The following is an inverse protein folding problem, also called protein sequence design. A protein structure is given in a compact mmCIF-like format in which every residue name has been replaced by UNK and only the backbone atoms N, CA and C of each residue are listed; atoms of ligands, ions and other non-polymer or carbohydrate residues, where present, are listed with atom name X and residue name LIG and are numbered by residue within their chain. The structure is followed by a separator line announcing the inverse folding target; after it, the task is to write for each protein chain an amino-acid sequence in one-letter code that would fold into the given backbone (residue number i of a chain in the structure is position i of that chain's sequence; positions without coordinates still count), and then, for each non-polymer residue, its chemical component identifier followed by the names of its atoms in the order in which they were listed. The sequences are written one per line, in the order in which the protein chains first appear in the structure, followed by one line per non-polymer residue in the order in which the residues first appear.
data_IF_966066662746
#
_entry.id   IF_966066662746
#
_cell.length_a   1.000
_cell.length_b   1.000
_cell.length_c   1.000
_cell.angle_alpha   90.00
_cell.angle_beta   90.00
_cell.angle_gamma   90.00
#
_symmetry.space_group_name_H-M   'P 1'
#
loop_
_entity.id
_entity.type
_entity.pdbx_description
1 polymer ?
#
# COMPACT_ATOMS: atom_id res chain seq x y z
N UNK A 1 -8.24 9.99 -9.04
CA UNK A 1 -9.12 8.37 -8.96
C UNK A 1 -8.36 8.32 -7.17
N UNK A 2 -9.53 8.39 -6.43
CA UNK A 2 -9.19 7.54 -5.46
C UNK A 2 -10.72 6.93 -5.43
N UNK A 3 -11.05 6.23 -5.56
CA UNK A 3 -12.70 5.56 -4.94
C UNK A 3 -12.50 5.48 -3.73
N UNK A 4 -13.24 5.95 -2.87
CA UNK A 4 -14.11 6.12 -1.69
C UNK A 4 -14.38 5.06 -1.17
N UNK A 5 -15.22 4.25 -1.70
CA UNK A 5 -15.72 2.77 -1.82
C UNK A 5 -14.26 1.54 -1.12
N UNK A 6 -13.05 1.83 -1.27
CA UNK A 6 -12.28 0.76 -1.46
C UNK A 6 -10.88 1.49 -0.57
N UNK A 7 -10.86 2.69 0.15
CA UNK A 7 -9.52 3.08 0.48
C UNK A 7 -8.91 2.49 1.23
N UNK A 8 -9.65 1.87 2.51
CA UNK A 8 -8.86 0.52 2.96
C UNK A 8 -8.04 -0.86 2.58
N UNK A 9 -8.25 -1.30 1.07
CA UNK A 9 -7.55 -1.69 0.54
C UNK A 9 -5.91 -1.57 0.22
N UNK A 10 -6.02 -0.61 0.02
CA UNK A 10 -4.63 0.46 -0.58
C UNK A 10 -4.25 1.20 0.64
N UNK A 11 -4.64 1.32 2.31
CA UNK A 11 -4.11 1.85 3.36
C UNK A 11 -2.59 1.46 3.47
N UNK A 12 -2.13 2.08 3.62
CA UNK A 12 -0.48 1.94 3.99
C UNK A 12 -0.39 0.81 5.45
N UNK A 13 1.10 0.12 5.31
CA UNK A 13 0.47 -1.20 6.19
C UNK A 13 0.64 -2.59 5.68
N UNK A 14 0.70 -3.45 6.71
CA UNK A 14 0.30 -4.54 6.74
C UNK A 14 -1.44 -4.84 7.30
N UNK A 15 -1.94 -5.52 6.18
CA UNK A 15 -3.36 -6.03 6.12
C UNK A 15 -3.30 -7.43 6.97
N UNK A 16 -4.90 -7.88 7.33
CA UNK A 16 -4.91 -9.54 8.00
C UNK A 16 -6.05 -9.70 7.85
N UNK A 17 -5.73 -10.77 7.39
CA UNK A 17 -6.73 -12.04 6.70
C UNK A 17 -7.89 -12.46 7.73
N UNK A 18 -8.85 -11.60 7.58
CA UNK A 18 -10.02 -12.11 8.88
C UNK A 18 -10.76 -13.69 8.38
N UNK A 19 -10.55 -14.68 7.75
CA UNK A 19 -11.29 -15.84 7.75
C UNK A 19 -10.70 -16.84 8.64
N UNK A 20 -10.54 -16.80 9.72
CA UNK A 20 -10.30 -17.54 11.20
C UNK A 20 -8.44 -17.90 10.93
N UNK A 21 -8.49 -18.82 12.44
CA UNK A 21 -6.93 -19.35 12.27
C UNK A 21 -7.37 -20.64 11.25
N UNK A 22 -5.69 -21.12 10.54
CA UNK A 22 -5.27 -22.04 9.50
C UNK A 22 -4.47 -22.91 10.84
N UNK A 23 -5.31 -24.24 10.43
CA UNK A 23 -4.37 -25.84 11.46
C UNK A 23 -3.51 -26.20 10.26
N UNK A 24 -2.48 -26.06 10.74
CA UNK A 24 -1.35 -26.93 9.78
C UNK A 24 -1.30 -28.38 10.86
N UNK A 25 -1.41 -29.48 10.05
CA UNK A 25 -0.74 -31.15 10.31
C UNK A 25 0.78 -31.33 10.07
N UNK A 26 1.49 -31.81 10.90
CA UNK A 26 3.24 -31.97 10.66
C UNK A 26 2.98 -33.64 10.23
N UNK A 27 3.92 -34.43 9.66
CA UNK A 27 4.32 -35.47 9.19
C UNK A 27 4.03 -36.27 10.80
N UNK A 28 3.19 -37.61 10.84
CA UNK A 28 3.01 -38.26 12.15
C UNK A 28 3.91 -39.25 12.59
N UNK A 29 5.49 -38.80 11.77
CA UNK A 29 6.58 -39.57 12.38
C UNK A 29 7.82 -38.17 12.61
N UNK A 30 7.11 -36.85 12.58
CA UNK A 30 8.25 -35.62 12.78
C UNK A 30 8.61 -35.53 14.34
N UNK A 31 9.53 -35.41 14.31
CA UNK A 31 10.17 -35.28 15.63
C UNK A 31 10.66 -34.19 15.56
N UNK A 32 10.80 -33.24 16.90
CA UNK A 32 11.27 -32.16 17.18
C UNK A 32 12.69 -31.44 17.45
N UNK A 33 13.08 -30.47 16.43
CA UNK A 33 14.37 -30.27 16.00
C UNK A 33 14.23 -28.45 16.78
N UNK A 34 15.57 -28.72 17.31
CA UNK A 34 15.75 -27.05 18.26
C UNK A 34 17.11 -26.72 17.99
N UNK A 35 17.75 -25.95 16.79
CA UNK A 35 18.41 -25.41 16.40
C UNK A 35 19.09 -24.30 16.81
N UNK A 36 20.25 -24.07 17.01
CA UNK A 36 20.87 -22.34 17.88
C UNK A 36 20.73 -21.50 16.68
N UNK A 37 20.78 -20.03 17.21
CA UNK A 37 20.78 -19.29 16.52
C UNK A 37 22.44 -19.04 15.55
N UNK A 38 22.60 -18.48 14.27
CA UNK A 38 23.55 -18.43 13.45
C UNK A 38 24.20 -17.20 14.25
N UNK A 39 25.76 -17.17 14.31
CA UNK A 39 26.40 -16.03 14.29
C UNK A 39 26.13 -15.07 13.19
N UNK A 40 25.88 -14.32 13.67
CA UNK A 40 25.88 -12.56 12.63
C UNK A 40 26.71 -11.54 13.37
N UNK A 41 26.97 -11.24 11.75
CA UNK A 41 28.15 -10.17 11.79
C UNK A 41 27.49 -8.92 12.42
N UNK A 42 28.41 -8.16 12.89
CA UNK A 42 28.25 -7.34 14.32
C UNK A 42 27.67 -5.91 13.05
N UNK A 43 27.47 -6.04 11.86
CA UNK A 43 27.16 -4.79 10.88
C UNK A 43 25.31 -5.15 10.85
N UNK A 44 25.54 -6.18 10.50
CA UNK A 44 23.93 -7.22 10.76
C UNK A 44 23.28 -6.76 11.75
N UNK A 45 23.48 -7.14 13.13
CA UNK A 45 22.89 -6.78 14.23
C UNK A 45 21.48 -5.60 14.23
N UNK A 46 21.87 -4.44 13.96
CA UNK A 46 21.08 -3.63 14.31
C UNK A 46 19.79 -3.50 13.05
N UNK A 47 19.99 -4.00 11.92
CA UNK A 47 19.13 -4.03 10.87
C UNK A 47 18.01 -5.10 10.71
N UNK A 48 18.93 -6.65 11.36
CA UNK A 48 18.17 -7.77 11.72
C UNK A 48 17.16 -7.67 13.05
N UNK A 49 17.33 -7.10 13.95
CA UNK A 49 16.96 -6.32 15.18
C UNK A 49 15.19 -5.53 14.95
N UNK A 50 16.01 -4.40 14.08
CA UNK A 50 14.62 -3.46 13.83
C UNK A 50 14.12 -4.21 12.78
N UNK A 51 14.10 -5.19 12.18
CA UNK A 51 13.45 -5.93 11.03
C UNK A 51 12.14 -6.91 11.79
N UNK A 52 12.94 -7.20 13.31
CA UNK A 52 12.58 -8.16 13.68
C UNK A 52 11.23 -7.95 14.70
N UNK A 53 11.51 -6.57 15.02
CA UNK A 53 10.28 -5.44 15.73
C UNK A 53 9.55 -5.03 15.26
N UNK A 54 9.76 -4.40 13.85
CA UNK A 54 9.08 -4.80 12.97
C UNK A 54 7.93 -5.65 12.55
N UNK A 55 8.08 -7.02 12.72
CA UNK A 55 7.41 -8.11 12.26
C UNK A 55 6.54 -8.26 13.83
N UNK A 56 7.22 -7.91 14.88
CA UNK A 56 6.19 -7.78 15.93
C UNK A 56 4.97 -7.37 15.91
N UNK A 57 4.57 -6.30 14.84
CA UNK A 57 3.56 -5.51 14.49
C UNK A 57 2.75 -6.47 13.58
N UNK A 58 2.34 -8.05 14.68
CA UNK A 58 1.33 -8.06 14.46
C UNK A 58 1.57 -9.35 13.19
N UNK A 59 2.81 -9.72 13.27
CA UNK A 59 3.24 -11.06 12.32
C UNK A 59 3.82 -12.16 13.27
N UNK A 60 4.68 -11.61 13.93
CA UNK A 60 5.93 -12.31 15.07
C UNK A 60 5.46 -12.28 16.30
N UNK A 61 5.08 -13.09 17.49
CA UNK A 61 4.80 -13.53 18.65
C UNK A 61 5.72 -14.39 19.41
N UNK A 62 6.44 -13.61 20.57
CA UNK A 62 7.72 -14.32 21.64
C UNK A 62 7.31 -15.58 22.18
N UNK A 63 8.09 -16.68 21.86
CA UNK A 63 7.95 -17.54 22.62
C UNK A 63 8.53 -17.89 23.40
N UNK A 64 8.83 -18.24 24.87
CA UNK A 64 9.55 -18.49 25.64
C UNK A 64 10.20 -19.58 25.95
N UNK A 65 9.77 -20.69 25.17
CA UNK A 65 9.96 -21.97 25.20
C UNK A 65 9.40 -22.79 23.98
N UNK A 66 10.46 -23.30 23.33
CA UNK A 66 10.18 -24.33 22.25
C UNK A 66 10.66 -25.80 21.54
N UNK A 67 10.16 -26.46 21.24
CA UNK A 67 10.74 -27.68 20.82
C UNK A 67 11.24 -27.84 19.36
N UNK A 68 10.94 -26.97 18.61
CA UNK A 68 10.79 -26.52 17.33
C UNK A 68 11.74 -25.23 17.47
N UNK A 69 12.99 -25.09 16.60
CA UNK A 69 13.68 -23.66 16.19
C UNK A 69 14.56 -24.08 15.32
N UNK A 70 14.18 -23.12 14.18
CA UNK A 70 15.33 -23.15 12.95
C UNK A 70 16.08 -21.50 13.18
N UNK A 71 17.28 -21.87 12.27
CA UNK A 71 17.78 -20.08 12.62
C UNK A 71 17.57 -19.48 11.30
N UNK A 72 17.19 -18.02 11.67
CA UNK A 72 16.92 -16.97 10.58
C UNK A 72 18.19 -16.83 9.65
N UNK A 73 18.28 -16.34 8.56
CA UNK A 73 19.13 -16.42 7.26
C UNK A 73 18.97 -15.03 6.84
N UNK A 74 19.51 -14.02 7.73
CA UNK A 74 19.74 -12.65 6.92
C UNK A 74 20.11 -12.51 5.63
N UNK A 75 19.35 -11.90 4.91
CA UNK A 75 19.51 -11.57 2.99
C UNK A 75 19.74 -10.58 2.96
N UNK A 76 20.33 -9.91 2.32
CA UNK A 76 20.72 -8.03 2.28
C UNK A 76 20.00 -7.89 0.75
N UNK A 77 19.30 -7.87 0.55
CA UNK A 77 18.68 -7.11 -0.63
C UNK A 77 19.04 -6.10 -1.24
N UNK A 78 19.61 -6.31 -2.76
CA UNK A 78 20.60 -5.04 -3.36
C UNK A 78 19.07 -4.35 -4.25
N UNK A 79 19.39 -3.00 -3.59
CA UNK A 79 18.39 -2.30 -3.88
C UNK A 79 17.29 -1.71 -3.04
N UNK A 80 17.50 -2.59 -1.71
CA UNK A 80 16.45 -1.89 -0.22
C UNK A 80 17.40 -1.20 0.62
N UNK A 81 17.69 -0.13 -0.37
CA UNK A 81 18.46 0.65 0.83
C UNK A 81 16.78 1.40 1.36
N UNK A 82 16.36 1.22 2.55
CA UNK A 82 15.03 1.31 3.31
C UNK A 82 16.37 2.96 3.61
N UNK A 83 15.54 4.33 3.26
CA UNK A 83 15.66 5.43 3.66
C UNK A 83 16.81 5.94 4.80
N UNK A 84 18.06 5.70 4.12
CA UNK A 84 19.11 6.13 4.86
C UNK A 84 20.69 6.16 3.74
N UNK A 85 20.87 7.43 3.81
CA UNK A 85 21.83 8.32 3.52
C UNK A 85 22.72 7.51 2.25
N UNK A 86 22.79 8.26 1.10
CA UNK A 86 23.59 8.44 0.18
C UNK A 86 22.82 9.14 -0.95
N UNK A 87 22.29 10.42 -1.35
CA UNK A 87 22.30 10.63 -2.47
C UNK A 87 23.62 11.92 -2.63
N UNK A 88 23.88 11.34 -3.71
CA UNK A 88 24.99 12.32 -4.45
C UNK A 88 24.50 13.34 -4.91
N UNK A 89 24.82 14.89 -5.12
CA UNK A 89 24.59 15.62 -5.53
C UNK A 89 23.73 15.95 -6.85
N UNK A 90 24.28 15.53 -7.57
CA UNK A 90 23.23 14.86 -8.97
C UNK A 90 22.12 14.01 -8.80
N UNK A 91 21.72 13.37 -7.65
CA UNK A 91 20.80 12.90 -7.18
C UNK A 91 19.82 13.69 -6.86
N UNK A 92 19.64 15.17 -6.45
CA UNK A 92 19.15 15.70 -5.27
C UNK A 92 18.46 16.72 -6.42
N UNK A 93 19.61 17.03 -7.55
CA UNK A 93 19.38 17.84 -8.66
C UNK A 93 18.19 17.21 -9.57
N UNK A 94 18.55 15.73 -10.25
CA UNK A 94 16.97 15.14 -10.29
C UNK A 94 15.88 14.98 -9.75
N UNK A 95 15.81 14.93 -8.54
CA UNK A 95 14.90 14.76 -7.23
C UNK A 95 13.77 15.65 -7.56
N UNK A 96 14.29 17.09 -7.62
CA UNK A 96 14.10 18.53 -7.55
C UNK A 96 13.04 18.83 -8.82
N UNK A 97 14.17 18.60 -9.56
CA UNK A 97 13.83 18.47 -11.27
C UNK A 97 12.05 17.57 -11.08
N UNK A 98 12.17 16.27 -11.09
CA UNK A 98 11.44 15.37 -10.81
C UNK A 98 9.97 16.06 -10.12
N UNK A 99 10.47 16.68 -8.50
CA UNK A 99 9.43 17.23 -8.00
C UNK A 99 8.46 18.19 -8.27
N UNK A 100 9.48 19.06 -9.41
CA UNK A 100 8.35 20.48 -10.19
C UNK A 100 7.52 20.16 -10.82
N UNK A 101 8.12 19.09 -11.76
CA UNK A 101 7.19 18.19 -12.87
C UNK A 101 6.05 17.48 -12.22
N UNK A 102 6.10 16.38 -10.74
CA UNK A 102 5.03 16.13 -10.31
C UNK A 102 3.93 17.36 -9.50
N UNK A 103 4.65 18.38 -9.48
CA UNK A 103 3.69 19.49 -8.68
C UNK A 103 2.90 20.21 -9.67
N UNK A 104 3.48 20.31 -10.82
CA UNK A 104 3.08 20.80 -12.25
C UNK A 104 1.80 19.63 -12.59
N UNK A 105 2.03 18.57 -12.93
CA UNK A 105 1.22 17.06 -13.11
C UNK A 105 -0.04 17.23 -12.08
N UNK A 106 0.60 17.29 -10.91
CA UNK A 106 -0.61 17.73 -9.66
C UNK A 106 -1.80 18.65 -10.29
N UNK A 107 -1.23 20.11 -10.37
CA UNK A 107 -2.02 21.17 -10.95
C UNK A 107 -2.79 21.17 -11.83
N UNK A 108 -2.30 20.04 -12.56
CA UNK A 108 -3.19 20.16 -14.03
C UNK A 108 -4.29 19.11 -13.67
N UNK A 109 -3.56 18.13 -12.92
CA UNK A 109 -5.14 16.92 -13.01
C UNK A 109 -6.19 17.70 -11.83
N UNK A 110 -5.82 18.34 -11.29
CA UNK A 110 -7.08 19.09 -10.33
C UNK A 110 -8.07 20.23 -11.09
N UNK A 111 -7.31 20.58 -11.67
CA UNK A 111 -8.14 22.26 -12.94
C UNK A 111 -8.91 20.99 -13.88
N UNK A 112 -8.33 19.80 -14.62
CA UNK A 112 -9.23 18.87 -14.99
C UNK A 112 -10.19 18.44 -14.19
N UNK A 113 -10.03 17.78 -13.20
CA UNK A 113 -11.19 16.89 -12.22
C UNK A 113 -12.14 18.18 -11.94
N UNK A 114 -11.53 19.36 -11.73
CA UNK A 114 -12.59 20.39 -11.29
C UNK A 114 -13.48 20.55 -12.94
N UNK A 115 -12.64 21.20 -13.92
CA UNK A 115 -14.12 21.24 -15.57
C UNK A 115 -14.50 20.09 -15.74
N UNK A 116 -13.89 18.37 -15.30
CA UNK A 116 -15.30 17.76 -15.29
C UNK A 116 -16.35 17.96 -14.78
N UNK A 117 -16.07 17.86 -12.99
CA UNK A 117 -17.55 18.26 -12.37
C UNK A 117 -18.24 18.95 -12.66
N UNK A 118 -17.69 20.44 -13.20
CA UNK A 118 -18.90 21.58 -13.86
C UNK A 118 -19.09 20.99 -15.24
N UNK A 119 -18.84 20.46 -15.68
CA UNK A 119 -19.42 19.99 -17.23
C UNK A 119 -20.37 18.87 -17.02
N UNK A 120 -20.09 18.03 -15.69
CA UNK A 120 -21.43 16.90 -15.57
C UNK A 120 -22.30 17.53 -15.19
N UNK A 121 -22.30 18.84 -13.88
CA UNK A 121 -23.35 19.56 -13.61
C UNK A 121 -24.43 20.36 -15.04
N UNK A 122 -23.48 20.26 -15.78
CA UNK A 122 -23.88 20.98 -16.70
C UNK A 122 -24.51 20.40 -17.87
N UNK A 123 -24.01 19.17 -18.58
CA UNK A 123 -24.49 17.95 -19.13
C UNK A 123 -26.07 17.33 -18.35
N UNK A 124 -25.98 17.66 -16.90
CA UNK A 124 -27.25 17.52 -15.52
C UNK A 124 -28.44 18.23 -16.36
N UNK A 125 -28.34 19.62 -15.88
CA UNK A 125 -28.94 21.00 -16.60
C UNK A 125 -29.80 20.13 -17.90
N UNK A 126 -28.71 19.86 -19.03
CA UNK A 126 -29.12 20.06 -20.44
C UNK A 126 -30.26 19.03 -20.46
N UNK A 127 -30.08 17.80 -19.27
CA UNK A 127 -30.94 16.57 -19.49
C UNK A 127 -31.78 16.50 -18.72
N UNK A 128 -32.08 17.72 -17.96
CA UNK A 128 -33.48 18.10 -17.33
C UNK A 128 -34.32 19.06 -18.01
N UNK A 129 -33.79 20.34 -18.40
CA UNK A 129 -34.55 20.99 -20.00
C UNK A 129 -34.77 20.03 -20.98
N UNK A 130 -34.55 19.05 -21.72
CA UNK A 130 -34.56 17.87 -22.68
C UNK A 130 -36.06 17.11 -22.45
N UNK A 131 -35.77 16.83 -20.80
CA UNK A 131 -36.82 16.37 -20.30
C UNK A 131 -37.90 17.04 -20.07
N UNK A 132 -37.79 17.96 -19.43
CA UNK A 132 -39.26 19.13 -19.90
C UNK A 132 -39.41 19.37 -21.08
N UNK A 133 -39.37 19.54 -21.82
CA UNK A 133 -39.66 19.86 -23.34
C UNK A 133 -39.64 18.46 -23.94
N UNK A 134 -40.01 17.85 -23.76
CA UNK A 134 -40.33 16.20 -24.31
C UNK A 134 -41.68 15.83 -23.54
N UNK A 135 -41.94 16.52 -22.47
CA UNK A 135 -43.12 16.44 -21.14
C UNK A 135 -44.16 17.51 -21.99
N UNK A 136 -43.55 18.98 -22.41
CA UNK A 136 -44.65 19.61 -23.18
C UNK A 136 -44.71 19.39 -24.59
N UNK A 137 -44.22 18.86 -25.02
CA UNK A 137 -44.34 18.28 -26.34
C UNK A 137 -45.20 17.41 -26.52
N UNK A 138 -45.61 16.67 -25.81
CA UNK A 138 -46.65 15.13 -25.70
C UNK A 138 -47.97 15.52 -25.09
N UNK A 139 -47.87 16.54 -24.46
CA UNK A 139 -49.28 17.48 -24.56
C UNK A 139 -49.91 17.70 -25.29
N UNK A 140 -51.16 17.27 -26.07
CA UNK A 140 -51.69 17.76 -27.00
C UNK A 140 -52.32 18.77 -27.05
N UNK A 141 -52.01 19.79 -28.27
CA UNK A 141 -52.63 21.12 -28.52
C UNK A 141 -54.08 20.51 -28.33
N UNK A 142 -55.23 20.78 -27.29
CA UNK A 142 -56.15 21.31 -27.65
C UNK A 142 -57.06 22.07 -28.77
#
# INVERSE_FOLDING_TARGET
MTSTKYCNVFAEGLGRVTGGAVSTHGREDARPVFMRARPLAYALREPVERALDQLRDGVLTPVERTHWATPIVPVVKKGAKHYGHGATVRDLEKLNAALKELEVSRKTCKDLLRERDENEVEVKKIIDKNTQLKRQLVEPHT
#
